data_IF_660587531201
#
_entry.id   IF_660587531201
#
_cell.length_a   1.000
_cell.length_b   1.000
_cell.length_c   1.000
_cell.angle_alpha   90.00
_cell.angle_beta   90.00
_cell.angle_gamma   90.00
#
_symmetry.space_group_name_H-M   'P 1'
#
loop_
_entity.id
_entity.type
_entity.pdbx_description
1 polymer ?
#
# COMPACT_ATOMS: atom_id res chain seq x y z
N UNK A 1 10.72 13.53 -5.20
CA UNK A 1 9.61 13.41 -3.39
C UNK A 1 10.42 12.61 -2.94
N UNK A 2 9.57 12.64 -1.35
CA UNK A 2 10.19 11.74 -0.25
C UNK A 2 8.63 10.44 -0.21
N UNK A 3 7.76 10.25 -1.39
CA UNK A 3 6.71 9.77 -1.21
C UNK A 3 7.20 8.54 -2.44
N UNK A 4 6.78 7.25 -1.77
CA UNK A 4 6.84 6.13 -2.62
C UNK A 4 5.97 5.10 -2.61
N UNK A 5 5.36 4.11 -3.61
CA UNK A 5 4.27 3.76 -3.36
C UNK A 5 4.69 2.54 -3.41
N UNK A 6 3.79 1.69 -2.37
CA UNK A 6 4.67 0.25 -2.07
C UNK A 6 4.14 -0.39 -3.20
N UNK A 7 3.67 -0.76 -4.08
CA UNK A 7 3.10 -1.93 -4.97
C UNK A 7 4.57 -1.65 -5.97
N UNK A 8 5.30 -0.62 -5.90
CA UNK A 8 6.07 -0.11 -7.20
C UNK A 8 7.22 -1.44 -6.39
N UNK A 9 7.87 -1.52 -4.91
CA UNK A 9 8.33 -1.72 -4.61
C UNK A 9 8.50 -3.32 -4.46
N UNK A 10 6.91 -3.85 -4.41
CA UNK A 10 7.11 -5.44 -4.22
C UNK A 10 6.36 -6.09 -5.79
N UNK A 11 6.26 -5.35 -6.39
CA UNK A 11 5.86 -5.44 -8.18
C UNK A 11 4.38 -6.05 -7.92
N UNK A 12 3.43 -5.90 -8.69
CA UNK A 12 2.22 -5.80 -8.84
C UNK A 12 1.32 -7.11 -8.75
N UNK A 13 2.44 -8.50 -9.45
CA UNK A 13 2.14 -9.65 -9.62
C UNK A 13 2.33 -10.49 -8.23
N UNK A 14 3.07 -9.76 -6.92
CA UNK A 14 3.48 -10.23 -5.59
C UNK A 14 2.32 -9.74 -4.78
N UNK A 15 1.41 -9.10 -5.25
CA UNK A 15 0.77 -7.80 -4.18
C UNK A 15 0.06 -8.90 -3.88
N UNK A 16 -0.73 -9.13 -4.78
CA UNK A 16 -2.27 -10.09 -4.77
C UNK A 16 -1.83 -11.45 -4.29
N UNK A 17 -0.84 -11.64 -3.92
CA UNK A 17 -0.73 -13.47 -3.92
C UNK A 17 -0.52 -14.23 -2.61
N UNK A 18 -0.97 -13.26 -1.41
CA UNK A 18 -0.45 -13.55 0.45
C UNK A 18 0.47 -13.13 0.47
N UNK A 19 1.09 -11.91 -0.39
CA UNK A 19 2.06 -11.46 0.61
C UNK A 19 1.73 -11.10 2.30
N UNK A 20 2.78 -11.02 3.76
CA UNK A 20 1.76 -10.90 4.87
C UNK A 20 2.37 -9.49 5.53
N UNK A 21 1.95 -9.51 6.07
CA UNK A 21 1.80 -8.36 7.61
C UNK A 21 3.54 -8.20 7.70
N UNK A 22 3.89 -9.21 8.10
CA UNK A 22 6.01 -8.91 8.21
C UNK A 22 6.46 -8.63 7.38
N UNK A 23 5.55 -9.08 6.25
CA UNK A 23 6.88 -8.82 4.87
C UNK A 23 7.02 -7.19 4.44
N UNK A 24 5.36 -7.07 4.35
CA UNK A 24 5.36 -5.57 4.33
C UNK A 24 6.46 -4.79 5.26
N UNK A 25 5.85 -4.85 6.76
CA UNK A 25 7.03 -4.48 7.12
C UNK A 25 7.91 -4.14 7.49
N UNK A 26 9.04 -5.41 7.14
CA UNK A 26 10.18 -5.32 6.40
C UNK A 26 10.50 -5.11 5.02
N UNK A 27 9.52 -4.76 4.24
CA UNK A 27 9.67 -3.85 2.92
C UNK A 27 9.98 -2.10 3.18
N UNK A 28 8.39 -2.00 4.17
CA UNK A 28 8.59 -0.89 4.75
C UNK A 28 9.98 0.22 6.03
N UNK A 29 10.99 -1.13 6.18
CA UNK A 29 11.29 -0.47 7.13
C UNK A 29 12.91 -0.68 6.45
N UNK A 30 12.85 -1.10 5.70
CA UNK A 30 14.13 -1.33 4.06
C UNK A 30 13.94 0.44 3.79
N UNK A 31 13.09 0.49 3.26
CA UNK A 31 12.51 1.51 2.55
C UNK A 31 12.77 2.74 3.30
N UNK A 32 12.28 3.21 4.57
CA UNK A 32 12.61 3.90 5.29
C UNK A 32 14.19 4.41 5.93
N UNK A 33 14.87 3.10 6.14
CA UNK A 33 15.85 3.17 6.53
C UNK A 33 17.22 3.42 5.36
N UNK A 34 16.92 3.04 3.94
CA UNK A 34 17.70 3.18 2.64
C UNK A 34 17.97 4.29 2.62
N UNK A 35 16.19 5.08 2.25
CA UNK A 35 16.11 6.03 1.57
C UNK A 35 15.39 7.19 2.25
N UNK A 36 15.59 8.31 1.68
CA UNK A 36 14.47 9.59 2.46
C UNK A 36 13.23 9.47 1.86
N UNK A 37 12.82 8.24 1.71
CA UNK A 37 11.06 8.15 1.80
C UNK A 37 10.76 8.91 2.80
N UNK A 38 9.91 9.27 3.40
CA UNK A 38 9.00 9.24 4.50
C UNK A 38 7.72 9.32 4.23
N UNK A 39 6.63 8.81 3.52
CA UNK A 39 5.61 8.44 3.38
C UNK A 39 5.64 7.51 2.12
N UNK A 40 5.44 6.29 2.72
CA UNK A 40 4.88 5.17 1.63
C UNK A 40 3.14 4.81 1.34
N UNK A 41 2.81 4.87 0.40
CA UNK A 41 1.32 4.59 -0.09
C UNK A 41 0.73 3.59 -0.50
N UNK A 42 -0.07 2.85 -0.54
CA UNK A 42 -0.94 1.45 -1.42
C UNK A 42 -1.93 2.05 -1.73
N UNK A 43 -2.54 1.70 -2.55
CA UNK A 43 -3.89 1.52 -3.21
C UNK A 43 -4.89 0.46 -3.33
N UNK A 44 -4.95 -1.09 -2.84
CA UNK A 44 -5.40 -1.96 -3.13
C UNK A 44 -7.10 -1.64 -3.67
N UNK A 45 -7.61 -2.67 -4.50
CA UNK A 45 -8.83 -2.44 -4.86
C UNK A 45 -9.77 -2.18 -3.62
N UNK A 46 -10.96 -1.63 -3.63
CA UNK A 46 -11.70 -1.54 -2.81
C UNK A 46 -12.24 -3.21 -2.24
N UNK A 47 -12.61 -3.74 -2.92
CA UNK A 47 -13.00 -5.46 -2.95
C UNK A 47 -11.70 -6.30 -2.47
N UNK A 48 -10.47 -5.86 -2.44
CA UNK A 48 -9.58 -7.00 -2.34
C UNK A 48 -9.22 -6.62 -0.59
N UNK A 49 -10.63 -7.13 0.29
CA UNK A 49 -10.51 -6.86 1.67
C UNK A 49 -8.94 -7.48 2.57
N UNK A 50 -8.36 -8.64 1.78
CA UNK A 50 -6.87 -9.04 2.07
C UNK A 50 -6.28 -8.50 2.23
N UNK A 51 -5.66 -7.47 0.93
CA UNK A 51 -5.22 -6.40 0.87
C UNK A 51 -4.90 -5.28 2.11
N UNK A 52 -6.15 -4.95 1.79
CA UNK A 52 -6.49 -3.73 2.88
C UNK A 52 -5.91 -3.89 4.32
N UNK A 53 -6.79 -5.47 4.66
CA UNK A 53 -6.35 -5.67 5.94
C UNK A 53 -4.85 -6.13 6.50
N UNK A 54 -3.64 -6.64 5.59
CA UNK A 54 -2.37 -6.03 5.33
C UNK A 54 -1.79 -5.09 5.77
N UNK A 55 -2.12 -4.37 5.02
CA UNK A 55 -2.26 -2.86 5.32
C UNK A 55 -2.31 -2.39 6.27
N UNK A 56 -3.56 -2.54 7.06
CA UNK A 56 -3.99 -2.05 8.19
C UNK A 56 -2.95 -2.22 9.09
N UNK A 57 -3.16 -3.90 9.19
CA UNK A 57 -1.65 -4.65 10.69
C UNK A 57 -0.75 -4.19 10.20
N UNK A 58 -0.30 -3.91 9.21
CA UNK A 58 1.76 -3.27 8.80
C UNK A 58 1.47 -1.85 9.36
N UNK A 59 0.37 -1.25 9.82
CA UNK A 59 0.60 -0.03 10.63
C UNK A 59 -0.08 1.32 9.78
N UNK A 60 -0.48 0.87 8.69
CA UNK A 60 -0.58 2.03 7.45
C UNK A 60 -2.13 2.34 8.02
N UNK A 61 -2.70 3.65 7.95
CA UNK A 61 -3.86 4.23 7.96
C UNK A 61 -4.40 4.55 7.09
N UNK A 62 -6.03 4.34 6.63
CA UNK A 62 -6.92 4.63 5.72
C UNK A 62 -7.08 6.25 5.70
N UNK A 63 -6.73 6.65 4.53
CA UNK A 63 -6.85 8.20 4.16
C UNK A 63 -8.17 8.28 3.27
N UNK A 64 -8.68 7.47 2.58
CA UNK A 64 -9.70 7.67 1.98
C UNK A 64 -10.33 6.72 0.71
N UNK A 65 -11.60 6.80 0.19
CA UNK A 65 -11.49 6.41 -0.86
C UNK A 65 -11.66 6.77 -2.23
N UNK A 66 -11.37 6.09 -3.10
CA UNK A 66 -10.80 6.78 -4.43
C UNK A 66 -12.10 6.21 -5.65
N UNK A 67 -12.91 6.67 -5.85
CA UNK A 67 -14.28 6.20 -6.58
C UNK A 67 -13.85 6.60 -8.08
N UNK A 68 -14.19 5.01 -8.12
CA UNK A 68 -14.20 5.09 -10.16
C UNK A 68 -12.69 5.39 -10.36
N UNK A 69 -11.88 4.72 -9.42
CA UNK A 69 -10.40 4.88 -10.20
C UNK A 69 -9.96 3.93 -10.96
N UNK A 70 -10.48 3.15 -11.10
CA UNK A 70 -9.79 2.09 -12.26
C UNK A 70 -10.58 1.45 -12.67
N UNK A 71 -10.25 0.77 -13.68
CA UNK A 71 -11.39 -0.12 -14.93
C UNK A 71 -10.64 -1.80 -14.56
N UNK A 72 -10.60 -2.71 -13.73
CA UNK A 72 -10.71 -3.61 -14.14
C UNK A 72 -11.88 -4.83 -14.62
N UNK A 73 -11.17 -5.67 -15.91
CA UNK A 73 -12.08 -6.80 -16.39
C UNK A 73 -13.44 -5.81 -16.99
N UNK A 74 -13.46 -4.23 -17.37
CA UNK A 74 -14.04 -3.89 -17.91
C UNK A 74 -15.34 -3.41 -16.95
N UNK A 75 -15.12 -3.29 -15.79
CA UNK A 75 -15.75 -2.44 -14.26
C UNK A 75 -15.21 -1.50 -14.11
N UNK A 76 -15.83 -0.54 -13.42
CA UNK A 76 -14.84 0.53 -13.22
C UNK A 76 -15.41 0.36 -11.36
N UNK A 77 -13.85 0.22 -10.69
CA UNK A 77 -14.13 -0.19 -9.68
C UNK A 77 -13.14 0.94 -8.86
N UNK A 78 -13.61 1.21 -7.27
CA UNK A 78 -12.89 1.93 -6.38
C UNK A 78 -11.67 1.20 -5.98
N UNK A 79 -10.28 2.25 -5.43
CA UNK A 79 -9.59 1.63 -5.06
C UNK A 79 -9.59 2.57 -3.49
N UNK A 80 -8.97 1.81 -2.56
CA UNK A 80 -8.76 2.85 -1.12
C UNK A 80 -7.43 3.08 -1.06
N UNK A 81 -7.05 4.24 -0.30
CA UNK A 81 -5.88 5.00 -0.12
C UNK A 81 -5.25 4.64 1.06
N UNK A 82 -3.59 4.34 1.47
CA UNK A 82 -3.51 3.73 2.90
C UNK A 82 -2.15 4.73 2.82
N UNK A 83 -1.88 5.00 3.41
CA UNK A 83 0.13 5.51 3.86
C UNK A 83 0.57 4.80 5.33
N UNK A 84 1.50 4.98 5.38
CA UNK A 84 2.32 4.74 6.18
C UNK A 84 3.63 6.30 6.65
N UNK A 85 3.07 6.71 7.12
CA UNK A 85 4.33 7.92 7.71
C UNK A 85 5.82 7.31 8.73
N UNK A 86 6.24 7.58 7.98
CA UNK A 86 8.10 7.21 8.71
C UNK A 86 7.85 8.22 10.11
N UNK A 87 8.26 7.60 11.28
CA UNK A 87 8.33 8.70 12.36
C UNK A 87 9.32 9.21 12.61
N UNK A 88 9.32 10.38 12.71
CA UNK A 88 10.53 11.53 12.93
C UNK A 88 10.71 11.78 13.92
N UNK A 89 11.85 11.87 14.43
CA UNK A 89 12.10 12.37 15.91
C UNK A 89 13.70 13.20 16.03
#
# INVERSE_FOLDING_TARGET
YRTGELGYYIGEKFWGKGIGTEAVKSICKFIFENTDIIRIFAEPFSYNKASCRVLEKSGFQYEGTLYSNAVKNDRITDMKMYALIKKIR
#
